data_IF_281882891668
#
_entry.id   IF_281882891668
#
_cell.length_a   1.000
_cell.length_b   1.000
_cell.length_c   1.000
_cell.angle_alpha   90.00
_cell.angle_beta   90.00
_cell.angle_gamma   90.00
#
_symmetry.space_group_name_H-M   'P 1'
#
loop_
_entity.id
_entity.type
_entity.pdbx_description
1 polymer ?
#
# COMPACT_ATOMS: atom_id res chain seq x y z
N UNK A 1 -16.90 -7.25 -3.95
CA UNK A 1 -17.52 -7.90 -3.18
C UNK A 1 -16.78 -8.48 -2.37
N UNK A 2 -15.55 -9.06 -2.95
CA UNK A 2 -14.57 -9.46 -1.80
C UNK A 2 -14.07 -8.94 -0.28
N UNK A 3 -13.72 -7.51 -1.03
CA UNK A 3 -13.09 -6.55 0.02
C UNK A 3 -14.57 -6.08 0.96
N UNK A 4 -15.89 -5.97 0.61
CA UNK A 4 -16.87 -5.76 1.43
C UNK A 4 -16.71 -7.12 2.04
N UNK A 5 -16.86 -8.22 2.37
CA UNK A 5 -17.16 -9.41 3.12
C UNK A 5 -15.94 -9.66 3.97
N UNK A 6 -14.56 -9.07 3.40
CA UNK A 6 -13.10 -8.95 4.42
C UNK A 6 -13.53 -7.90 5.46
N UNK A 7 -13.74 -6.81 5.49
CA UNK A 7 -13.92 -5.75 5.90
C UNK A 7 -15.73 -6.23 7.40
N UNK A 8 -16.36 -7.08 7.37
CA UNK A 8 -17.23 -7.23 7.34
C UNK A 8 -16.41 -8.19 9.08
N UNK A 9 -15.74 -8.87 8.50
CA UNK A 9 -15.04 -10.15 9.11
C UNK A 9 -14.25 -9.71 10.00
N UNK A 10 -13.14 -8.73 9.74
CA UNK A 10 -12.49 -8.01 10.01
C UNK A 10 -12.77 -6.66 11.46
N UNK A 11 -14.51 -6.09 10.87
CA UNK A 11 -14.88 -5.45 12.30
C UNK A 11 -15.43 -6.40 13.38
N UNK A 12 -15.60 -7.57 12.70
CA UNK A 12 -16.16 -8.75 13.68
C UNK A 12 -15.53 -9.01 14.86
N UNK A 13 -14.33 -9.15 14.27
CA UNK A 13 -12.95 -9.67 14.99
C UNK A 13 -12.40 -8.67 16.07
N UNK A 14 -12.56 -6.81 15.73
CA UNK A 14 -12.23 -6.31 16.26
C UNK A 14 -13.58 -5.99 17.80
N UNK A 15 -14.79 -5.60 17.08
CA UNK A 15 -15.83 -6.30 17.94
C UNK A 15 -15.61 -7.72 19.35
N UNK A 16 -15.33 -8.87 18.83
CA UNK A 16 -14.93 -9.85 19.54
C UNK A 16 -13.97 -9.53 20.73
N UNK A 17 -13.35 -9.10 20.45
CA UNK A 17 -12.03 -8.55 21.07
C UNK A 17 -12.41 -7.92 22.08
N UNK A 18 -12.90 -7.08 22.16
CA UNK A 18 -13.52 -5.92 22.75
C UNK A 18 -14.77 -6.28 23.87
N UNK A 19 -15.68 -7.68 23.01
CA UNK A 19 -16.97 -7.57 23.96
C UNK A 19 -15.92 -9.13 24.93
N UNK A 20 -15.22 -9.87 24.49
CA UNK A 20 -14.50 -11.08 24.86
C UNK A 20 -13.79 -10.32 26.79
N UNK A 21 -13.24 -9.30 26.15
CA UNK A 21 -12.80 -8.65 27.73
C UNK A 21 -14.25 -7.39 28.72
N UNK A 22 -15.22 -7.57 28.15
CA UNK A 22 -16.28 -6.71 29.07
C UNK A 22 -16.35 -7.50 29.96
N UNK A 23 -16.73 -8.89 30.30
CA UNK A 23 -16.87 -9.80 31.26
C UNK A 23 -15.87 -9.48 32.79
N UNK A 24 -14.39 -8.78 32.47
CA UNK A 24 -13.65 -8.79 33.10
C UNK A 24 -12.85 -7.31 33.33
N UNK A 25 -13.93 -6.28 31.89
CA UNK A 25 -13.14 -5.03 32.65
C UNK A 25 -14.19 -3.91 33.81
N UNK A 26 -13.33 -3.32 34.19
CA UNK A 26 -14.05 -2.89 35.46
C UNK A 26 -13.83 -1.39 35.12
N UNK A 27 -13.08 -0.89 34.19
CA UNK A 27 -12.60 0.60 33.76
C UNK A 27 -13.00 0.50 32.39
N UNK A 28 -13.36 1.53 31.44
CA UNK A 28 -13.21 2.06 30.03
C UNK A 28 -12.15 1.89 29.44
N UNK A 29 -10.91 2.40 30.22
CA UNK A 29 -9.92 1.82 29.71
C UNK A 29 -9.21 0.63 29.17
N UNK A 30 -9.68 -0.20 29.97
CA UNK A 30 -9.31 -2.12 29.73
C UNK A 30 -9.75 -1.90 28.19
N UNK A 31 -11.11 -1.69 27.93
CA UNK A 31 -11.95 -1.93 26.81
C UNK A 31 -11.23 -1.48 25.77
N UNK A 32 -11.00 0.33 25.77
CA UNK A 32 -10.18 1.09 24.82
C UNK A 32 -9.26 -0.04 24.22
N UNK A 33 -8.50 -0.19 25.25
CA UNK A 33 -6.46 -1.33 25.31
C UNK A 33 -6.77 -2.06 24.27
N UNK A 34 -8.23 -2.92 24.78
CA UNK A 34 -8.20 -4.13 23.61
C UNK A 34 -8.79 -3.87 22.54
N UNK A 35 -9.15 -3.12 21.92
CA UNK A 35 -9.64 -2.40 20.87
C UNK A 35 -8.95 -2.09 20.15
N UNK A 36 -7.59 -1.09 20.54
CA UNK A 36 -6.65 -0.99 20.05
C UNK A 36 -5.94 -2.00 19.66
N UNK A 37 -5.77 -2.83 20.42
CA UNK A 37 -4.45 -4.42 20.04
C UNK A 37 -5.37 -4.99 19.01
N UNK A 38 -6.50 -5.13 19.16
CA UNK A 38 -7.28 -5.75 17.95
C UNK A 38 -6.90 -4.63 16.57
N UNK A 39 -7.14 -3.59 16.62
CA UNK A 39 -6.77 -2.43 15.61
C UNK A 39 -5.33 -2.99 15.28
N UNK A 40 -4.44 -2.74 15.99
CA UNK A 40 -2.90 -2.77 15.71
C UNK A 40 -2.58 -3.96 15.08
N UNK A 41 -3.45 -5.21 15.46
CA UNK A 41 -2.96 -6.48 15.24
C UNK A 41 -3.35 -7.20 13.74
N UNK A 42 -5.25 -6.16 13.32
CA UNK A 42 -5.00 -5.79 11.60
C UNK A 42 -4.78 -4.84 10.58
N UNK A 43 -4.06 -3.89 11.12
CA UNK A 43 -3.85 -2.42 9.79
C UNK A 43 -2.33 -3.04 9.31
N UNK A 44 -1.42 -4.19 10.05
CA UNK A 44 -0.45 -4.31 9.42
C UNK A 44 -0.75 -5.33 7.84
N UNK A 45 -2.04 -6.08 8.50
CA UNK A 45 -2.69 -7.08 7.42
C UNK A 45 -3.18 -6.57 6.33
N UNK A 46 -3.83 -5.69 6.63
CA UNK A 46 -3.98 -4.61 5.70
C UNK A 46 -3.32 -4.07 4.73
N UNK A 47 -2.08 -3.50 5.12
CA UNK A 47 -1.02 -2.60 4.45
C UNK A 47 0.00 -3.76 3.97
N UNK A 48 0.01 -4.92 4.44
CA UNK A 48 1.16 -5.76 3.95
C UNK A 48 1.40 -5.87 2.44
N UNK A 49 0.08 -5.80 1.70
CA UNK A 49 0.16 -6.46 0.22
C UNK A 49 0.36 -4.94 -0.84
N UNK A 50 -0.22 -3.94 -0.44
CA UNK A 50 -0.03 -2.67 -0.60
C UNK A 50 1.15 -2.47 -0.95
N UNK A 51 2.42 -2.20 -0.27
CA UNK A 51 3.40 -1.98 -0.19
C UNK A 51 4.28 -2.56 -1.11
N UNK A 52 4.27 -3.66 -1.56
CA UNK A 52 5.01 -4.52 -2.86
C UNK A 52 4.35 -3.67 -4.04
N UNK A 53 3.35 -3.41 -4.07
CA UNK A 53 3.08 -2.18 -5.52
C UNK A 53 3.55 -1.18 -6.04
N UNK A 54 4.43 -0.75 -4.86
CA UNK A 54 4.94 0.84 -4.94
C UNK A 54 6.54 0.34 -4.90
N UNK A 55 7.14 -1.03 -4.42
CA UNK A 55 8.29 -1.31 -4.26
C UNK A 55 8.00 -1.53 -6.26
N UNK A 56 7.56 -2.67 -6.79
CA UNK A 56 7.51 -2.84 -8.35
C UNK A 56 7.20 -1.68 -8.90
N UNK A 57 6.67 -0.69 -8.82
CA UNK A 57 6.57 0.32 -9.49
C UNK A 57 8.36 0.95 -9.34
N UNK A 58 8.52 1.03 -8.67
CA UNK A 58 9.96 2.27 -8.13
C UNK A 58 11.24 1.00 -9.05
N UNK A 59 10.85 -0.31 -8.62
CA UNK A 59 11.76 -1.41 -9.78
C UNK A 59 11.81 -1.31 -10.92
N UNK A 60 10.52 -0.83 -11.57
CA UNK A 60 10.26 -1.02 -13.19
C UNK A 60 11.01 0.46 -13.39
N UNK A 61 10.93 1.58 -12.68
CA UNK A 61 11.19 2.85 -13.32
C UNK A 61 13.20 2.88 -13.16
N UNK A 62 13.74 2.01 -11.93
CA UNK A 62 15.00 1.41 -12.21
C UNK A 62 15.14 1.05 -13.41
N UNK A 63 14.90 -0.23 -13.87
CA UNK A 63 14.97 -0.90 -14.53
C UNK A 63 15.18 -0.21 -15.72
N UNK A 64 14.09 0.86 -15.88
CA UNK A 64 14.04 1.37 -17.16
C UNK A 64 15.15 2.72 -17.23
N UNK A 65 15.54 2.82 -16.21
CA UNK A 65 16.71 3.74 -16.44
C UNK A 65 18.60 2.99 -16.43
N UNK A 66 18.67 1.68 -15.83
CA UNK A 66 19.29 0.98 -15.96
C UNK A 66 19.47 0.25 -17.79
N UNK A 67 17.85 0.38 -18.37
CA UNK A 67 18.07 0.43 -19.90
C UNK A 67 18.90 1.45 -20.73
N UNK A 68 18.71 2.44 -19.75
CA UNK A 68 19.16 3.69 -20.50
C UNK A 68 21.06 3.80 -20.64
N UNK A 69 21.19 3.38 -19.12
CA UNK A 69 22.69 3.42 -19.14
C UNK A 69 23.36 2.39 -20.22
N UNK A 70 22.76 1.14 -19.81
CA UNK A 70 23.56 0.09 -20.75
C UNK A 70 23.20 0.08 -22.60
N UNK A 71 22.49 0.96 -22.87
CA UNK A 71 22.05 1.42 -24.44
C UNK A 71 23.26 2.40 -24.91
N UNK A 72 23.17 3.28 -23.77
CA UNK A 72 24.80 4.39 -24.46
C UNK A 72 25.97 3.78 -23.74
N UNK A 73 26.28 3.25 -23.08
CA UNK A 73 27.71 2.21 -23.19
C UNK A 73 27.55 1.23 -24.72
N UNK A 74 26.76 0.75 -24.91
CA UNK A 74 26.40 -0.12 -26.23
C UNK A 74 26.94 0.72 -27.07
N UNK A 75 26.04 2.24 -27.59
CA UNK A 75 26.51 3.39 -28.48
C UNK A 75 28.08 3.79 -28.70
N UNK A 76 28.03 4.01 -27.39
CA UNK A 76 29.81 4.73 -27.66
C UNK A 76 30.48 3.58 -27.96
N UNK A 77 30.66 2.22 -27.83
CA UNK A 77 31.11 1.21 -27.55
C UNK A 77 31.22 0.63 -29.13
N UNK A 78 29.89 0.55 -29.85
CA UNK A 78 29.70 0.28 -31.13
C UNK A 78 30.42 2.16 -32.15
N UNK A 79 30.13 3.24 -31.62
CA UNK A 79 30.96 3.99 -32.67
C UNK A 79 32.42 4.33 -32.63
N UNK A 80 32.83 4.00 -31.68
CA UNK A 80 34.67 3.71 -31.18
C UNK A 80 35.36 2.77 -32.32
N UNK A 81 34.21 2.22 -32.98
CA UNK A 81 34.65 0.92 -34.00
C UNK A 81 34.17 0.72 -35.17
N UNK A 82 33.32 1.69 -35.39
CA UNK A 82 32.63 1.97 -36.61
C UNK A 82 33.52 3.41 -37.68
N UNK A 83 32.98 3.24 -38.83
CA UNK A 83 33.48 4.46 -39.95
C UNK A 83 32.94 5.37 -39.80
N UNK A 84 34.02 6.40 -40.05
CA UNK A 84 33.36 8.24 -39.50
C UNK A 84 32.11 8.41 -40.11
N UNK A 85 31.45 7.75 -41.58
CA UNK A 85 30.44 7.58 -42.28
C UNK A 85 29.23 6.75 -41.38
N UNK A 86 29.22 6.27 -40.87
CA UNK A 86 28.61 4.85 -39.92
C UNK A 86 27.83 5.42 -38.67
N UNK A 87 29.20 6.66 -38.27
CA UNK A 87 29.06 6.63 -36.38
C UNK A 87 27.91 7.63 -35.89
N UNK A 88 27.31 8.57 -36.83
CA UNK A 88 26.02 9.10 -36.65
C UNK A 88 24.68 8.46 -36.78
N UNK A 89 24.85 7.29 -37.85
CA UNK A 89 23.41 6.52 -37.68
C UNK A 89 23.68 5.90 -36.64
N UNK A 90 24.63 4.84 -36.11
CA UNK A 90 24.93 4.10 -35.31
C UNK A 90 24.63 4.60 -33.50
N UNK A 91 25.18 6.08 -33.75
CA UNK A 91 24.45 6.24 -32.45
C UNK A 91 23.84 6.80 -32.06
N UNK A 92 22.81 7.26 -33.33
CA UNK A 92 21.01 7.65 -33.32
C UNK A 92 20.39 6.45 -32.74
N UNK A 93 20.30 4.99 -33.42
CA UNK A 93 20.09 3.78 -33.59
C UNK A 93 19.56 3.34 -31.74
N UNK A 94 21.20 3.50 -31.23
CA UNK A 94 21.25 3.02 -29.67
C UNK A 94 21.23 4.20 -29.03
N UNK A 95 20.78 5.19 -29.02
CA UNK A 95 19.79 6.23 -28.31
C UNK A 95 18.53 5.97 -28.51
N UNK A 96 17.95 5.61 -29.57
CA UNK A 96 16.89 5.36 -29.70
C UNK A 96 16.35 4.14 -28.83
N UNK A 97 17.33 2.88 -28.79
CA UNK A 97 16.95 2.05 -27.93
C UNK A 97 16.86 2.34 -26.43
N UNK A 98 17.82 2.86 -26.31
CA UNK A 98 18.01 3.69 -24.96
C UNK A 98 16.44 4.14 -24.21
N UNK A 99 16.33 5.01 -25.48
CA UNK A 99 14.70 5.90 -24.89
C UNK A 99 14.05 5.07 -24.58
N UNK A 100 13.95 3.98 -25.58
CA UNK A 100 12.54 2.91 -25.56
C UNK A 100 12.62 2.15 -24.61
N UNK A 101 13.57 1.67 -23.74
CA UNK A 101 14.03 1.25 -22.77
C UNK A 101 13.13 1.94 -21.20
N UNK A 102 13.21 3.37 -21.56
CA UNK A 102 12.96 4.14 -20.16
C UNK A 102 11.43 4.64 -20.80
N UNK A 103 11.34 4.61 -21.74
CA UNK A 103 9.46 4.87 -22.03
C UNK A 103 8.61 3.88 -21.42
N UNK A 104 9.48 2.29 -21.78
CA UNK A 104 8.91 1.27 -21.48
C UNK A 104 8.65 1.21 -19.76
N UNK A 105 9.76 1.23 -19.37
CA UNK A 105 9.90 1.38 -17.34
C UNK A 105 8.95 2.23 -16.90
N UNK A 106 8.70 3.54 -17.45
CA UNK A 106 7.91 4.65 -16.83
C UNK A 106 6.20 4.24 -17.32
N UNK A 107 6.00 3.61 -18.35
CA UNK A 107 5.01 2.80 -19.01
C UNK A 107 4.52 1.73 -17.84
N UNK A 108 5.26 0.90 -17.37
CA UNK A 108 4.73 0.21 -16.81
C UNK A 108 4.28 0.17 -14.65
N UNK A 109 5.45 1.73 -14.55
CA UNK A 109 5.53 2.23 -13.46
C UNK A 109 4.41 3.11 -13.03
N UNK A 110 3.75 3.77 -14.04
CA UNK A 110 2.99 4.90 -14.00
C UNK A 110 1.21 4.28 -13.56
N UNK A 111 0.88 3.09 -14.26
CA UNK A 111 -0.19 2.24 -14.06
C UNK A 111 0.32 1.79 -12.32
N UNK A 112 0.72 1.13 -11.86
CA UNK A 112 1.64 0.46 -10.71
C UNK A 112 1.56 1.75 -9.64
N UNK A 113 2.07 2.89 -9.71
CA UNK A 113 1.50 4.12 -8.92
C UNK A 113 0.14 4.14 -8.50
N UNK A 114 -0.53 4.28 -9.58
CA UNK A 114 -1.64 4.84 -9.61
C UNK A 114 -2.63 4.23 -8.65
N UNK A 115 -2.52 2.22 -9.48
CA UNK A 115 -3.08 1.09 -8.17
C UNK A 115 -2.85 1.27 -6.91
N UNK A 116 -1.66 1.90 -6.52
CA UNK A 116 -0.88 1.74 -5.39
C UNK A 116 -1.44 2.21 -4.27
N UNK A 117 -1.87 4.25 -4.72
CA UNK A 117 -2.23 5.00 -4.25
C UNK A 117 -3.99 5.02 -4.14
N UNK A 118 -4.64 4.44 -5.07
CA UNK A 118 -5.96 4.25 -4.93
C UNK A 118 -6.07 2.68 -3.76
N UNK A 119 -5.34 2.12 -3.88
CA UNK A 119 -5.73 0.55 -2.34
C UNK A 119 -5.05 1.22 -1.69
N UNK A 120 -3.95 2.29 -1.12
CA UNK A 120 -3.60 3.03 -0.18
C UNK A 120 -4.54 3.80 0.81
N UNK A 121 -5.65 4.66 -0.55
CA UNK A 121 -6.33 5.58 0.56
C UNK A 121 -7.84 4.41 0.67
N UNK A 122 -7.92 3.42 0.04
CA UNK A 122 -9.14 2.40 0.92
C UNK A 122 -8.70 1.43 1.94
N UNK A 123 -7.30 1.51 2.12
CA UNK A 123 -7.17 0.77 3.22
C UNK A 123 -7.11 1.84 4.61
N UNK A 124 -6.42 3.52 4.35
CA UNK A 124 -6.81 4.24 5.16
C UNK A 124 -8.12 4.43 5.42
N UNK A 125 -9.33 4.84 4.91
CA UNK A 125 -10.80 4.53 4.68
C UNK A 125 -11.18 3.39 5.45
N UNK A 126 -10.63 2.50 5.15
CA UNK A 126 -11.26 1.13 6.12
C UNK A 126 -10.56 1.14 7.69
N UNK A 127 -9.56 1.64 7.82
CA UNK A 127 -9.01 1.37 8.91
C UNK A 127 -9.83 2.98 10.00
N UNK A 128 -9.35 4.09 9.19
CA UNK A 128 -10.73 4.94 10.39
C UNK A 128 -11.91 4.52 10.36
N UNK A 129 -12.39 3.98 9.80
CA UNK A 129 -13.88 3.01 9.82
C UNK A 129 -13.98 1.99 11.02
N UNK A 130 -12.65 1.31 11.05
CA UNK A 130 -12.52 0.61 11.78
C UNK A 130 -12.48 1.16 13.47
N UNK A 131 -11.66 2.54 13.50
CA UNK A 131 -11.31 3.24 14.96
C UNK A 131 -13.21 3.53 14.87
N UNK A 132 -13.69 4.39 14.44
CA UNK A 132 -14.60 4.99 14.18
C UNK A 132 -15.77 3.67 15.14
N UNK A 133 -16.11 2.99 14.88
CA UNK A 133 -16.83 1.93 14.82
C UNK A 133 -16.35 0.97 16.28
N UNK A 134 -15.64 1.62 16.75
CA UNK A 134 -14.45 0.81 17.78
C UNK A 134 -14.81 2.03 18.87
N UNK A 135 -14.25 3.36 18.90
CA UNK A 135 -15.43 4.36 19.79
C UNK A 135 -16.88 5.16 19.97
N UNK A 136 -17.28 4.54 18.54
CA UNK A 136 -18.70 4.07 19.03
C UNK A 136 -19.12 3.20 19.80
N UNK A 137 -18.82 1.89 19.45
CA UNK A 137 -18.79 0.66 20.60
C UNK A 137 -18.60 0.86 22.12
N UNK A 138 -17.53 1.63 22.39
CA UNK A 138 -16.93 1.99 23.76
C UNK A 138 -18.48 2.78 24.26
N UNK A 139 -18.70 4.09 23.63
CA UNK A 139 -19.39 5.08 24.35
C UNK A 139 -20.78 3.90 24.54
N UNK A 140 -21.20 3.47 23.34
CA UNK A 140 -23.14 2.84 23.81
C UNK A 140 -22.78 1.48 24.63
N UNK A 141 -21.72 1.14 25.31
CA UNK A 141 -21.44 0.30 26.37
C UNK A 141 -21.52 0.92 27.73
N UNK A 142 -20.74 2.46 27.96
CA UNK A 142 -20.30 3.04 28.89
C UNK A 142 -22.14 3.43 29.00
N UNK A 143 -22.75 4.02 28.12
CA UNK A 143 -24.24 4.78 28.02
C UNK A 143 -24.72 3.43 28.88
N UNK A 144 -25.08 2.48 28.71
CA UNK A 144 -25.87 1.22 29.10
C UNK A 144 -25.40 0.93 30.53
N UNK A 145 -24.39 1.28 30.87
CA UNK A 145 -23.92 0.95 32.43
C UNK A 145 -24.06 2.06 32.93
N UNK A 146 -23.76 3.21 32.66
CA UNK A 146 -24.35 4.50 33.52
C UNK A 146 -26.04 4.76 33.38
N UNK A 147 -26.59 4.01 32.72
CA UNK A 147 -28.57 3.94 33.19
C UNK A 147 -28.88 2.23 33.53
N UNK A 148 -28.60 1.47 33.44
CA UNK A 148 -28.03 -0.11 34.45
C UNK A 148 -27.91 0.15 35.85
N UNK A 149 -27.05 1.74 36.40
CA UNK A 149 -26.67 1.47 37.26
C UNK A 149 -27.55 2.06 38.85
N UNK A 150 -28.82 3.03 37.64
CA UNK A 150 -29.75 4.17 38.60
C UNK A 150 -30.68 3.36 38.98
N UNK A 151 -30.86 2.07 38.92
CA UNK A 151 -31.63 1.35 40.33
C UNK A 151 -31.20 0.46 40.89
#
# INVERSE_FOLDING_TARGET
>A
MALSNRSKSDISKVLMYGLSRIKGARRREDIETAMEEGLMEITPRLEKRTHYLSMFANIATLLGLLGTVSGLIQAFTAVAQANPSEKAELLSASISIAMNATAFGLTTAIPLLLAYTILQTKTTELVDSLEMASVKFINMIMERATVGGSH
#
